data_IF_377441186737
#
_entry.id   IF_377441186737
#
_cell.length_a   1.000
_cell.length_b   1.000
_cell.length_c   1.000
_cell.angle_alpha   90.00
_cell.angle_beta   90.00
_cell.angle_gamma   90.00
#
_symmetry.space_group_name_H-M   'P 1'
#
loop_
_entity.id
_entity.type
_entity.pdbx_description
1 polymer ?
#
# COMPACT_ATOMS: atom_id res chain seq x y z
N UNK A 1 50.23 10.91 25.04
CA UNK A 1 48.74 10.19 24.14
C UNK A 1 47.62 10.55 23.86
N UNK A 2 47.61 10.76 22.49
CA UNK A 2 47.02 11.61 21.47
C UNK A 2 45.31 11.53 21.75
N UNK A 3 44.42 12.39 22.18
CA UNK A 3 43.51 12.60 21.66
C UNK A 3 42.82 12.95 20.63
N UNK A 4 42.70 11.70 19.46
CA UNK A 4 42.08 12.09 17.72
C UNK A 4 40.48 12.45 18.64
N UNK A 5 39.93 13.91 18.17
CA UNK A 5 38.97 14.28 18.00
C UNK A 5 37.87 13.56 16.46
N UNK A 6 37.39 12.63 16.74
CA UNK A 6 36.78 12.50 15.20
C UNK A 6 35.64 13.72 14.78
N UNK A 7 35.95 14.31 14.10
CA UNK A 7 34.66 14.69 13.23
C UNK A 7 34.67 13.89 12.16
N UNK A 8 33.11 13.11 12.33
CA UNK A 8 32.51 12.77 11.21
C UNK A 8 31.41 13.79 10.86
N UNK A 9 31.64 15.07 9.95
CA UNK A 9 30.55 15.26 8.84
C UNK A 9 29.27 15.41 9.20
N UNK A 10 28.34 16.28 9.00
CA UNK A 10 27.10 16.77 8.92
C UNK A 10 26.90 15.71 7.49
N UNK A 11 26.24 14.95 7.28
CA UNK A 11 25.62 14.12 6.01
C UNK A 11 24.92 15.12 5.29
N UNK A 12 25.43 15.81 4.37
CA UNK A 12 24.88 16.74 3.13
C UNK A 12 23.64 16.76 2.71
N UNK A 13 22.64 17.34 2.85
CA UNK A 13 21.23 17.15 2.45
C UNK A 13 20.96 16.54 0.62
N UNK A 14 21.74 15.62 0.25
CA UNK A 14 21.56 15.32 -0.92
C UNK A 14 20.19 15.37 -1.56
N UNK A 15 19.32 16.37 -1.51
CA UNK A 15 18.20 16.60 -2.16
C UNK A 15 18.22 15.58 -3.30
N UNK A 16 17.58 14.31 -3.44
CA UNK A 16 17.28 13.15 -4.89
C UNK A 16 16.29 14.37 -5.30
N UNK A 17 16.51 15.44 -6.17
CA UNK A 17 15.00 15.73 -7.41
C UNK A 17 15.82 15.07 -8.58
N UNK A 18 15.27 14.54 -9.41
CA UNK A 18 13.81 14.27 -9.29
C UNK A 18 12.86 13.44 -10.24
N UNK A 19 12.03 12.99 -9.37
CA UNK A 19 10.50 11.82 -9.91
C UNK A 19 9.22 11.61 -9.09
N UNK A 20 8.67 12.94 -9.13
CA UNK A 20 7.37 13.17 -8.39
C UNK A 20 6.46 12.23 -8.92
N UNK A 21 5.95 10.77 -8.43
CA UNK A 21 4.72 11.06 -7.85
C UNK A 21 4.03 11.50 -6.26
N UNK A 22 3.77 12.38 -6.22
CA UNK A 22 3.67 13.15 -5.04
C UNK A 22 2.59 12.43 -4.15
N UNK A 23 2.22 10.94 -3.91
CA UNK A 23 2.09 10.82 -2.85
C UNK A 23 2.44 10.04 -2.01
N UNK A 24 2.78 10.17 -0.79
CA UNK A 24 3.76 9.31 -0.01
C UNK A 24 2.53 8.20 0.93
N UNK A 25 2.68 7.13 0.48
CA UNK A 25 2.18 6.39 1.06
C UNK A 25 1.60 6.11 2.42
N UNK A 26 0.43 6.41 2.62
CA UNK A 26 -0.23 6.70 3.36
C UNK A 26 -1.64 4.92 3.24
N UNK A 27 -1.59 4.59 4.68
CA UNK A 27 -2.06 3.00 4.95
C UNK A 27 -3.67 3.01 5.13
N UNK A 28 -4.84 3.29 4.52
CA UNK A 28 -5.69 3.25 4.30
C UNK A 28 -6.59 2.00 4.32
N UNK A 29 -5.89 0.78 5.06
CA UNK A 29 -6.96 -0.33 5.24
C UNK A 29 -6.89 -0.48 6.31
N UNK A 30 -8.17 -1.44 6.97
CA UNK A 30 -9.18 -1.42 7.57
C UNK A 30 -7.73 -1.80 9.42
N UNK A 31 -6.61 -2.41 8.64
CA UNK A 31 -5.74 -3.30 10.06
C UNK A 31 -4.21 -2.58 9.16
N UNK A 32 -3.19 -3.23 9.70
CA UNK A 32 -2.20 -2.86 9.52
C UNK A 32 -1.08 -3.57 8.61
N UNK A 33 -0.85 -2.96 7.77
CA UNK A 33 0.34 -3.54 7.02
C UNK A 33 1.81 -3.84 7.10
N UNK A 34 2.70 -4.43 6.17
CA UNK A 34 4.21 -4.65 6.19
C UNK A 34 4.20 -3.06 5.43
N UNK A 35 4.47 -2.05 6.10
CA UNK A 35 4.83 -0.82 5.12
C UNK A 35 6.14 -0.53 4.79
N UNK A 36 6.99 -0.89 5.16
CA UNK A 36 8.26 -1.59 4.80
C UNK A 36 8.51 -2.27 3.08
N UNK A 37 7.61 -3.35 3.34
CA UNK A 37 7.68 -4.34 2.12
C UNK A 37 6.59 -3.19 1.14
N UNK A 38 5.88 -2.64 1.32
CA UNK A 38 5.21 -1.46 0.67
C UNK A 38 5.73 -0.47 -0.19
N UNK A 39 6.07 0.39 0.43
CA UNK A 39 7.50 0.98 0.30
C UNK A 39 8.04 1.15 -0.84
N UNK A 40 8.86 -0.51 -0.51
CA UNK A 40 10.03 -1.22 -1.32
C UNK A 40 9.33 -1.08 -2.47
N UNK A 41 8.02 -1.93 -2.85
CA UNK A 41 7.76 -2.49 -3.92
C UNK A 41 7.15 -1.46 -4.77
N UNK A 42 6.59 -0.44 -4.02
CA UNK A 42 6.24 0.92 -4.65
C UNK A 42 7.11 1.88 -5.30
N UNK A 43 8.27 1.82 -4.69
CA UNK A 43 9.64 2.37 -5.44
C UNK A 43 9.72 1.52 -6.62
N UNK A 44 10.21 0.05 -6.49
CA UNK A 44 10.66 -0.70 -7.52
C UNK A 44 9.75 -0.59 -8.76
N UNK A 45 7.94 -0.39 -8.46
CA UNK A 45 6.96 0.08 -9.52
C UNK A 45 7.18 1.08 -9.79
N UNK A 46 7.70 2.68 -9.13
CA UNK A 46 7.77 3.63 -10.18
C UNK A 46 8.95 3.69 -10.90
N UNK A 47 10.41 3.21 -10.21
CA UNK A 47 11.91 3.04 -11.13
C UNK A 47 11.43 1.95 -12.41
N UNK A 48 10.03 1.17 -12.84
CA UNK A 48 10.26 0.27 -13.78
C UNK A 48 8.56 1.00 -14.77
N UNK A 49 7.88 1.70 -14.08
CA UNK A 49 6.85 1.59 -14.46
C UNK A 49 6.10 1.72 -16.05
N UNK A 50 7.24 2.55 -16.33
CA UNK A 50 7.30 2.00 -18.22
C UNK A 50 6.91 1.03 -18.92
N UNK A 51 7.60 -0.31 -17.71
CA UNK A 51 7.29 -1.59 -18.46
C UNK A 51 6.61 -2.41 -18.07
N UNK A 52 6.11 -1.70 -16.58
CA UNK A 52 4.68 -2.98 -15.77
C UNK A 52 3.60 -2.01 -16.16
N UNK A 53 3.39 -0.75 -16.47
CA UNK A 53 2.28 -0.09 -16.31
C UNK A 53 0.94 -0.85 -17.55
N UNK A 54 -0.21 -1.09 -16.85
CA UNK A 54 -1.04 -1.11 -18.08
C UNK A 54 -2.09 0.13 -18.51
N UNK A 55 -2.55 0.06 -19.44
CA UNK A 55 -3.57 1.35 -19.81
C UNK A 55 -4.69 1.59 -19.29
N UNK A 56 -5.49 0.91 -18.45
CA UNK A 56 -6.78 0.61 -18.05
C UNK A 56 -6.76 1.14 -16.54
N UNK A 57 -6.13 1.58 -16.34
CA UNK A 57 -6.03 2.29 -14.52
C UNK A 57 -4.74 2.68 -14.18
N UNK A 58 -4.86 3.29 -12.59
CA UNK A 58 -3.68 3.55 -12.00
C UNK A 58 -3.46 2.75 -10.39
N UNK A 59 -2.60 2.18 -10.02
CA UNK A 59 -2.43 1.56 -8.93
C UNK A 59 -3.06 2.42 -7.79
N UNK A 60 -3.67 2.04 -6.81
CA UNK A 60 -4.11 3.44 -5.43
C UNK A 60 -3.44 2.21 -4.33
N UNK A 61 -2.13 2.62 -4.56
CA UNK A 61 -1.08 2.51 -3.29
C UNK A 61 -1.59 1.78 -1.92
N UNK A 62 -2.12 3.36 -2.10
CA UNK A 62 -3.10 3.75 -0.02
C UNK A 62 -3.81 2.77 0.49
N UNK A 63 -4.53 1.63 -0.76
CA UNK A 63 -4.92 0.21 -0.16
C UNK A 63 -4.71 -0.79 -0.51
N UNK A 64 -3.00 -0.86 -0.38
CA UNK A 64 -2.14 -1.71 -0.74
C UNK A 64 -2.60 -2.92 0.52
N UNK A 65 -2.66 -4.09 0.11
CA UNK A 65 -3.02 -5.30 1.29
C UNK A 65 -1.88 -6.17 0.87
N UNK A 66 -1.03 -6.56 2.20
CA UNK A 66 -0.23 -7.77 2.25
C UNK A 66 -1.22 -8.52 2.98
N UNK A 67 -0.51 -10.20 2.33
CA UNK A 67 -1.54 -11.14 2.77
C UNK A 67 -0.35 -12.06 3.06
N UNK A 68 -0.48 -13.06 4.16
CA UNK A 68 0.22 -14.25 4.84
C UNK A 68 -0.09 -15.10 4.58
N UNK A 69 -0.63 -15.60 3.28
CA UNK A 69 -0.15 -17.28 3.12
C UNK A 69 1.23 -17.23 2.54
N UNK A 70 1.22 -18.33 3.15
CA UNK A 70 3.18 -19.53 3.18
C UNK A 70 4.44 -18.65 3.00
N UNK A 71 4.63 -17.90 3.91
CA UNK A 71 6.04 -17.59 3.55
C UNK A 71 6.80 -16.65 2.56
N UNK A 72 5.73 -16.21 1.61
CA UNK A 72 5.89 -15.19 0.78
C UNK A 72 5.12 -14.35 0.63
N UNK A 73 5.70 -13.15 1.19
CA UNK A 73 4.79 -11.90 1.03
C UNK A 73 4.32 -11.45 -0.25
N UNK A 74 3.17 -11.74 -0.21
CA UNK A 74 2.21 -11.53 -1.54
C UNK A 74 1.45 -10.41 -1.10
N UNK A 75 1.62 -8.93 -1.71
CA UNK A 75 0.62 -7.80 -1.86
C UNK A 75 0.11 -7.69 -3.10
N UNK A 76 -1.02 -7.03 -2.59
CA UNK A 76 -2.52 -7.06 -3.71
C UNK A 76 -2.58 -5.35 -3.73
N UNK A 77 -2.88 -4.62 -5.05
CA UNK A 77 -2.91 -3.38 -4.75
C UNK A 77 -4.45 -3.04 -5.65
N UNK A 78 -5.40 -2.36 -5.57
CA UNK A 78 -6.39 -1.95 -6.78
C UNK A 78 -6.16 -0.92 -7.54
N UNK A 79 -6.10 -1.52 -8.91
CA UNK A 79 -6.14 -0.54 -10.03
C UNK A 79 -7.61 0.06 -10.41
N UNK A 80 -7.27 1.61 -10.32
CA UNK A 80 -9.16 2.49 -10.47
C UNK A 80 -8.49 2.92 -11.31
N UNK A 81 -9.98 2.85 -11.98
CA UNK A 81 -9.99 4.14 -13.50
C UNK A 81 -11.54 4.38 -13.37
N UNK A 82 -12.03 5.57 -12.70
CA UNK A 82 -13.59 6.16 -13.03
C UNK A 82 -14.00 5.48 -11.82
N UNK A 83 -13.39 5.72 -10.65
CA UNK A 83 -14.15 5.57 -9.37
C UNK A 83 -14.89 3.81 -9.36
N UNK A 84 -13.86 2.88 -10.33
CA UNK A 84 -14.01 1.72 -10.07
C UNK A 84 -12.50 1.09 -10.31
N UNK A 85 -12.78 -0.10 -9.28
CA UNK A 85 -11.71 -1.03 -9.61
C UNK A 85 -11.69 -1.85 -10.30
N UNK A 86 -10.74 -1.55 -11.57
CA UNK A 86 -10.97 -2.51 -12.76
C UNK A 86 -10.10 -4.07 -12.83
N UNK A 87 -8.78 -3.62 -11.90
CA UNK A 87 -8.19 -4.96 -11.96
C UNK A 87 -7.52 -4.85 -10.58
N UNK A 88 -6.73 -5.70 -10.40
CA UNK A 88 -5.64 -6.13 -9.16
C UNK A 88 -4.32 -6.31 -9.06
N UNK A 89 -3.48 -5.31 -9.04
CA UNK A 89 -1.50 -5.66 -9.13
C UNK A 89 -1.79 -6.17 -8.16
N UNK A 90 -1.13 -7.71 -8.51
CA UNK A 90 -0.67 -8.56 -7.66
C UNK A 90 0.59 -8.58 -7.38
N UNK A 91 1.71 -8.97 -6.78
CA UNK A 91 2.95 -8.92 -6.34
C UNK A 91 3.59 -9.67 -5.16
N UNK A 92 3.31 -11.19 -6.28
CA UNK A 92 4.08 -12.16 -5.32
C UNK A 92 5.50 -12.14 -5.20
N UNK A 93 6.42 -12.05 -3.84
CA UNK A 93 7.38 -12.55 -3.52
C UNK A 93 7.84 -13.82 -3.90
N UNK A 94 8.98 -14.23 -4.49
CA UNK A 94 9.67 -15.40 -4.77
C UNK A 94 10.86 -15.38 -4.35
N UNK A 95 11.25 -15.40 -3.32
CA UNK A 95 13.06 -15.38 -2.61
C UNK A 95 13.45 -13.65 -2.19
N UNK A 96 14.29 -13.52 -3.65
CA UNK A 96 14.77 -12.04 -3.25
C UNK A 96 13.62 -11.73 -4.89
N UNK A 97 12.98 -12.11 -5.67
CA UNK A 97 12.51 -11.14 -6.76
C UNK A 97 11.17 -10.91 -6.36
N UNK A 98 10.59 -9.72 -6.72
CA UNK A 98 9.34 -9.72 -6.84
C UNK A 98 8.81 -9.57 -8.43
N UNK A 99 7.05 -9.73 -8.86
CA UNK A 99 6.80 -10.10 -10.01
C UNK A 99 5.19 -9.21 -9.92
N UNK A 100 5.07 -8.81 -10.68
CA UNK A 100 4.12 -7.33 -11.27
C UNK A 100 2.88 -8.22 -12.05
N UNK A 101 1.78 -8.80 -11.61
CA UNK A 101 0.61 -9.00 -12.24
C UNK A 101 -0.79 -8.57 -12.05
N UNK A 102 -1.24 -7.88 -13.46
CA UNK A 102 -2.77 -7.37 -13.39
C UNK A 102 -3.55 -8.88 -13.66
N UNK A 103 -4.26 -8.98 -12.69
CA UNK A 103 -5.51 -10.11 -12.31
C UNK A 103 -6.73 -9.21 -12.84
N UNK A 104 -7.68 -10.24 -13.01
CA UNK A 104 -9.18 -9.70 -12.89
C UNK A 104 -9.95 -10.61 -12.43
N UNK A 105 -9.46 -11.27 -11.07
CA UNK A 105 -10.54 -11.95 -10.23
C UNK A 105 -11.49 -11.00 -9.64
N UNK A 106 -13.00 -11.63 -9.84
CA UNK A 106 -14.43 -10.61 -9.36
C UNK A 106 -14.42 -10.73 -8.35
N UNK A 107 -13.78 -11.79 -7.34
CA UNK A 107 -13.67 -11.56 -6.06
C UNK A 107 -12.87 -10.36 -5.62
N UNK A 108 -11.83 -10.27 -6.08
CA UNK A 108 -10.67 -9.47 -5.38
C UNK A 108 -11.30 -7.74 -5.99
N UNK A 109 -11.42 -7.90 -7.19
CA UNK A 109 -12.67 -6.40 -7.54
C UNK A 109 -13.46 -6.26 -7.11
N UNK A 110 -14.39 -7.14 -6.27
CA UNK A 110 -15.68 -6.83 -5.49
C UNK A 110 -14.96 -6.18 -3.74
N UNK A 111 -14.05 -7.22 -3.66
CA UNK A 111 -13.19 -7.17 -2.09
C UNK A 111 -12.73 -5.49 -2.33
N UNK A 112 -12.34 -5.17 -3.32
CA UNK A 112 -11.34 -3.96 -3.25
C UNK A 112 -12.46 -2.68 -3.43
N UNK A 113 -13.23 -3.09 -4.54
CA UNK A 113 -14.48 -2.10 -5.01
C UNK A 113 -15.22 -1.57 -3.32
N UNK A 114 -15.43 -2.36 -2.61
CA UNK A 114 -15.93 -2.21 -1.45
C UNK A 114 -15.02 -1.49 -0.34
N UNK A 115 -13.76 -2.31 -0.03
CA UNK A 115 -13.46 -1.17 0.91
C UNK A 115 -12.90 0.24 0.46
N UNK A 116 -12.51 0.30 -1.26
CA UNK A 116 -11.77 1.70 -1.40
C UNK A 116 -12.90 2.88 -1.68
N UNK A 117 -14.58 2.34 -2.10
CA UNK A 117 -15.71 2.81 -2.20
C UNK A 117 -16.53 2.53 -1.64
N UNK A 118 -16.53 1.51 -0.67
CA UNK A 118 -17.88 1.11 0.02
C UNK A 118 -18.13 2.51 1.25
N UNK A 119 -19.45 2.25 1.30
CA UNK A 119 -19.96 3.51 2.74
C UNK A 119 -20.11 2.78 3.92
N UNK A 120 -19.00 3.11 4.95
CA UNK A 120 -18.70 2.04 5.88
C UNK A 120 -19.84 2.65 6.98
N UNK A 121 -20.91 2.18 7.59
CA UNK A 121 -21.75 2.34 8.33
C UNK A 121 -20.47 2.20 9.81
N UNK A 122 -20.85 3.28 10.71
CA UNK A 122 -20.10 3.27 11.87
C UNK A 122 -21.16 2.29 13.13
N UNK A 123 -19.90 1.16 13.36
CA UNK A 123 -20.69 0.65 14.48
C UNK A 123 -21.50 1.31 15.51
N UNK A 124 -23.03 1.19 15.66
CA UNK A 124 -23.28 1.92 16.67
C UNK A 124 -23.40 1.15 17.77
N UNK A 125 -21.94 1.32 18.93
CA UNK A 125 -21.53 1.39 20.16
C UNK A 125 -22.91 1.30 20.93
N UNK A 126 -23.36 0.30 21.51
CA UNK A 126 -24.61 -0.06 22.29
C UNK A 126 -24.22 0.59 23.58
N UNK A 127 -23.81 1.55 23.77
CA UNK A 127 -23.40 2.35 25.17
C UNK A 127 -25.18 1.60 26.08
N UNK A 128 -24.80 1.29 27.33
CA UNK A 128 -25.81 1.07 28.26
C UNK A 128 -27.27 2.23 28.06
N UNK A 129 -28.15 1.61 28.34
CA UNK A 129 -29.76 2.35 28.08
C UNK A 129 -29.39 2.38 29.73
N UNK A 130 -29.72 3.94 30.16
CA UNK A 130 -29.97 4.00 31.31
C UNK A 130 -31.52 3.19 31.89
N UNK A 131 -31.41 2.18 32.65
CA UNK A 131 -32.23 1.40 33.60
C UNK A 131 -33.22 2.81 33.81
N UNK A 132 -34.79 2.25 33.47
CA UNK A 132 -35.79 3.48 33.51
C UNK A 132 -36.15 3.26 34.89
N UNK A 133 -36.12 4.17 35.82
CA UNK A 133 -36.81 3.59 37.51
C UNK A 133 -38.44 4.46 36.83
N UNK A 134 -38.61 2.70 37.56
CA UNK A 134 -39.48 2.54 38.14
C UNK A 134 -40.10 3.83 39.20
#
# INVERSE_FOLDING_TARGET
MTVLLSLYSCIHEEIISSSDPSTEYINKSLWKEDETYIKNVMQVYFENEAEIKKANGIPFWNYATTVETFDERFLMVPVVSNNKVVSVLQVPRRGSKIYFYYTYYPEHISFFQALVFGKHKKAITRETLPLQNL
#
